data_IF_732910258176
#
_entry.id   IF_732910258176
#
_cell.length_a   1.000
_cell.length_b   1.000
_cell.length_c   1.000
_cell.angle_alpha   90.00
_cell.angle_beta   90.00
_cell.angle_gamma   90.00
#
_symmetry.space_group_name_H-M   'P 1'
#
loop_
_entity.id
_entity.type
_entity.pdbx_description
1 polymer ?
#
# COMPACT_ATOMS: atom_id res chain seq x y z
N UNK A 1 3.94 0.02 -15.71
CA UNK A 1 3.84 -1.42 -16.02
C UNK A 1 1.78 -1.09 -16.43
N UNK A 2 1.38 -0.93 -15.75
CA UNK A 2 -0.34 -0.10 -16.09
C UNK A 2 -0.46 1.08 -17.26
N UNK A 3 -0.24 1.54 -16.69
CA UNK A 3 0.01 3.08 -17.82
C UNK A 3 0.92 2.52 -19.52
N UNK A 4 2.21 1.82 -19.50
CA UNK A 4 2.34 1.32 -20.46
C UNK A 4 1.13 0.37 -21.26
N UNK A 5 0.48 -0.34 -20.74
CA UNK A 5 -0.55 -1.43 -21.07
C UNK A 5 -2.32 -0.36 -21.39
N UNK A 6 -1.85 1.25 -21.28
CA UNK A 6 -2.80 1.94 -21.45
C UNK A 6 -4.11 2.52 -20.33
N UNK A 7 -3.41 1.82 -19.02
CA UNK A 7 -4.15 3.03 -17.92
C UNK A 7 -3.57 4.14 -17.70
N UNK A 8 -4.90 5.01 -17.26
CA UNK A 8 -4.32 6.25 -16.66
C UNK A 8 -4.23 6.25 -15.10
N UNK A 9 -3.13 7.21 -14.38
CA UNK A 9 -2.73 6.70 -13.38
C UNK A 9 -3.00 8.23 -12.62
N UNK A 10 -3.20 8.43 -11.17
CA UNK A 10 -3.05 9.43 -10.24
C UNK A 10 -2.25 9.05 -9.59
N UNK A 11 -1.68 9.81 -9.59
CA UNK A 11 -0.65 9.47 -7.94
C UNK A 11 -0.45 10.35 -6.95
N UNK A 12 -0.77 9.91 -5.65
CA UNK A 12 -1.48 10.48 -4.66
C UNK A 12 -0.41 10.36 -3.95
N UNK A 13 0.16 11.38 -3.16
CA UNK A 13 1.35 11.50 -2.09
C UNK A 13 1.72 12.88 -1.68
N UNK A 14 2.56 13.17 -0.72
CA UNK A 14 2.88 14.75 -0.08
C UNK A 14 3.81 15.31 -1.21
N UNK A 15 3.08 16.71 -0.94
CA UNK A 15 3.53 17.48 -2.25
C UNK A 15 4.90 17.51 -2.15
N UNK A 16 5.67 17.14 -0.87
CA UNK A 16 7.60 17.37 -1.69
C UNK A 16 7.66 15.38 -2.07
N UNK A 17 7.00 15.07 -2.41
CA UNK A 17 7.70 13.63 -2.82
C UNK A 17 7.90 13.69 -4.45
N UNK A 18 8.34 12.52 -5.28
CA UNK A 18 9.17 12.15 -6.40
C UNK A 18 7.69 12.59 -7.08
N UNK A 19 6.57 12.46 -6.79
CA UNK A 19 4.87 12.20 -7.63
C UNK A 19 4.92 13.03 -8.79
N UNK A 20 5.39 14.35 -8.85
CA UNK A 20 4.98 15.07 -10.23
C UNK A 20 5.89 14.85 -10.62
N UNK A 21 7.70 14.36 -10.83
CA UNK A 21 8.48 13.90 -11.07
C UNK A 21 8.07 12.45 -12.05
N UNK A 22 7.49 11.59 -11.23
CA UNK A 22 6.71 10.06 -11.94
C UNK A 22 5.52 10.36 -12.79
N UNK A 23 4.92 11.46 -12.74
CA UNK A 23 3.81 11.57 -13.25
C UNK A 23 4.25 12.07 -14.43
N UNK A 24 5.54 12.71 -14.73
CA UNK A 24 5.96 13.89 -15.80
C UNK A 24 6.55 12.43 -16.48
N UNK A 25 7.34 11.07 -15.93
CA UNK A 25 8.05 10.48 -16.55
C UNK A 25 6.78 9.49 -17.20
N UNK A 26 5.88 9.28 -16.85
CA UNK A 26 5.33 8.29 -17.10
C UNK A 26 3.82 8.72 -18.38
N UNK A 27 4.45 10.21 -18.44
CA UNK A 27 3.62 11.26 -19.74
C UNK A 27 1.88 11.78 -19.49
N UNK A 28 0.93 11.86 -20.38
CA UNK A 28 -0.36 12.29 -20.40
C UNK A 28 -0.66 11.26 -19.73
N UNK A 29 -0.83 10.29 -19.36
CA UNK A 29 -1.60 8.94 -18.94
C UNK A 29 -1.41 9.05 -17.07
N UNK A 30 -0.76 10.02 -16.59
CA UNK A 30 -0.44 10.29 -15.46
C UNK A 30 -0.69 11.79 -14.89
N UNK A 31 -1.28 11.84 -13.92
CA UNK A 31 -1.07 13.05 -13.01
C UNK A 31 -0.80 13.23 -11.45
N UNK A 32 -0.25 13.89 -10.97
CA UNK A 32 -0.12 14.07 -9.87
C UNK A 32 -1.33 15.02 -9.07
N UNK A 33 -1.41 14.47 -7.86
CA UNK A 33 -2.54 14.68 -6.50
C UNK A 33 -1.84 15.25 -5.53
N UNK A 34 -1.23 16.04 -5.15
CA UNK A 34 -0.44 16.51 -3.89
C UNK A 34 -1.38 16.22 -2.35
N UNK A 35 -1.54 14.71 -1.84
CA UNK A 35 -2.14 14.89 -0.95
C UNK A 35 -1.56 14.02 0.59
N UNK A 36 -1.47 14.65 1.86
CA UNK A 36 -1.36 13.62 3.16
C UNK A 36 -2.76 12.71 3.31
N UNK A 37 -2.15 11.57 3.73
CA UNK A 37 -3.02 10.94 4.04
C UNK A 37 -3.80 11.15 5.34
N UNK A 38 -3.02 11.85 6.33
CA UNK A 38 -3.73 12.27 7.30
C UNK A 38 -4.72 13.47 7.11
N UNK A 39 -5.01 13.63 6.21
CA UNK A 39 -5.59 14.66 5.95
C UNK A 39 -6.91 14.59 5.11
N UNK A 40 -7.71 14.22 5.68
CA UNK A 40 -9.32 13.58 5.15
C UNK A 40 -9.94 14.91 4.07
N UNK A 41 -9.87 15.75 3.95
CA UNK A 41 -10.27 16.89 3.10
C UNK A 41 -8.87 17.01 1.81
N UNK A 42 -7.82 17.17 2.04
CA UNK A 42 -7.00 16.52 0.83
C UNK A 42 -7.29 15.31 0.29
N UNK A 43 -7.38 14.24 1.37
CA UNK A 43 -7.92 12.28 0.71
C UNK A 43 -9.09 12.88 -0.42
N UNK A 44 -10.21 13.42 0.23
CA UNK A 44 -11.40 13.50 -0.74
C UNK A 44 -10.84 14.55 -1.97
N UNK A 45 -10.49 15.66 -1.81
CA UNK A 45 -10.18 16.69 -2.93
C UNK A 45 -9.46 15.28 -4.02
N UNK A 46 -8.20 14.78 -3.42
CA UNK A 46 -7.83 14.05 -4.50
C UNK A 46 -8.29 12.88 -5.10
N UNK A 47 -9.14 11.97 -4.47
CA UNK A 47 -9.61 11.18 -5.38
C UNK A 47 -10.83 11.57 -5.75
N UNK A 48 -11.74 12.58 -5.75
CA UNK A 48 -12.65 13.09 -6.34
C UNK A 48 -12.09 14.15 -7.81
N UNK A 49 -11.24 14.47 -7.95
CA UNK A 49 -10.23 14.78 -8.68
C UNK A 49 -9.45 14.09 -9.78
N UNK A 50 -9.26 13.01 -9.35
CA UNK A 50 -8.73 11.18 -9.96
C UNK A 50 -10.22 11.52 -10.93
N UNK A 51 -11.06 10.88 -10.22
CA UNK A 51 -12.52 9.97 -10.80
C UNK A 51 -12.81 11.21 -11.73
N UNK A 52 -12.71 12.84 -11.68
CA UNK A 52 -13.19 13.56 -12.76
C UNK A 52 -12.20 13.44 -13.96
N UNK A 53 -10.55 13.16 -13.78
CA UNK A 53 -9.62 13.51 -14.51
C UNK A 53 -10.14 12.32 -15.80
N UNK A 54 -10.52 11.16 -15.30
CA UNK A 54 -10.30 9.90 -15.63
C UNK A 54 -11.80 9.30 -16.06
N UNK A 55 -12.53 9.88 -15.19
CA UNK A 55 -13.87 9.94 -15.37
C UNK A 55 -14.93 8.26 -14.92
N UNK A 56 -13.96 7.67 -14.22
CA UNK A 56 -13.45 6.84 -12.84
C UNK A 56 -12.46 5.98 -12.75
N UNK A 57 -12.98 5.36 -11.28
CA UNK A 57 -11.88 5.06 -10.78
C UNK A 57 -11.64 3.42 -10.65
N UNK A 58 -11.15 2.39 -11.46
CA UNK A 58 -11.15 0.87 -11.60
C UNK A 58 -10.41 0.36 -10.45
N UNK A 59 -8.93 1.02 -9.67
CA UNK A 59 -8.10 0.24 -9.49
C UNK A 59 -7.66 1.27 -8.33
N UNK A 60 -7.63 0.83 -6.96
CA UNK A 60 -6.98 1.60 -5.88
C UNK A 60 -5.53 1.04 -5.16
N UNK A 61 -4.61 1.54 -5.12
CA UNK A 61 -3.19 0.91 -4.67
C UNK A 61 -3.06 1.78 -3.38
N UNK A 62 -2.62 1.24 -2.36
CA UNK A 62 -2.61 1.75 -1.23
C UNK A 62 -1.30 1.66 -0.23
N UNK A 63 -0.02 2.12 -1.18
CA UNK A 63 1.22 2.20 -0.67
C UNK A 63 1.93 3.17 0.46
N UNK A 64 0.73 4.42 0.71
CA UNK A 64 1.68 5.34 1.71
C UNK A 64 1.86 4.56 2.85
N UNK A 65 2.94 4.75 3.72
CA UNK A 65 3.30 3.96 4.94
C UNK A 65 4.92 4.68 5.33
N UNK A 66 4.75 4.86 6.31
CA UNK A 66 5.92 4.80 7.46
C UNK A 66 6.25 3.58 8.38
N UNK A 67 8.13 3.57 8.85
CA UNK A 67 8.64 2.48 9.25
C UNK A 67 9.10 3.03 10.50
N UNK A 68 8.50 3.28 11.42
CA UNK A 68 9.64 3.95 12.53
C UNK A 68 9.97 2.49 13.25
N UNK A 69 11.31 2.87 14.03
CA UNK A 69 11.52 1.69 14.28
C UNK A 69 12.30 2.48 16.08
N UNK A 70 11.40 1.81 16.92
CA UNK A 70 11.85 2.24 18.21
C UNK A 70 12.02 0.86 19.51
N UNK A 71 12.78 0.98 20.30
CA UNK A 71 12.34 -0.25 21.31
C UNK A 71 11.61 0.70 22.03
N UNK A 72 10.71 -0.82 22.80
CA UNK A 72 9.64 0.13 24.23
C UNK A 72 10.55 0.76 25.14
N UNK A 73 11.42 0.13 25.47
CA UNK A 73 12.59 0.27 26.67
C UNK A 73 13.84 0.81 26.08
N UNK A 74 14.67 1.63 26.06
CA UNK A 74 15.72 1.64 26.04
C UNK A 74 16.93 1.15 26.95
N UNK A 75 18.26 0.81 26.34
CA UNK A 75 18.48 0.50 28.01
C UNK A 75 19.14 1.56 28.76
N UNK A 76 18.70 2.98 28.20
CA UNK A 76 18.78 4.26 29.11
C UNK A 76 17.77 4.80 29.63
N UNK A 77 16.97 3.04 30.11
CA UNK A 77 15.48 3.72 30.60
C UNK A 77 14.62 4.55 29.97
N UNK A 78 14.79 5.12 28.93
CA UNK A 78 13.75 6.09 27.49
C UNK A 78 12.78 5.18 27.25
N UNK A 79 11.62 5.76 26.77
CA UNK A 79 10.64 5.26 26.77
C UNK A 79 10.10 5.15 25.16
N UNK A 80 9.25 4.17 24.67
CA UNK A 80 9.16 4.48 22.89
C UNK A 80 8.00 5.84 23.22
N UNK A 81 8.25 6.70 22.35
CA UNK A 81 7.50 7.69 22.12
C UNK A 81 6.60 7.52 21.84
N UNK A 82 4.99 8.34 22.36
CA UNK A 82 4.10 7.57 21.92
C UNK A 82 3.57 8.23 20.94
N UNK A 83 3.65 9.54 20.65
CA UNK A 83 3.23 10.35 19.15
C UNK A 83 3.86 9.57 17.58
N UNK A 84 4.90 9.06 18.12
CA UNK A 84 5.61 8.04 16.68
C UNK A 84 4.41 6.85 16.78
N UNK A 85 3.87 6.60 17.74
CA UNK A 85 3.35 5.23 17.63
C UNK A 85 2.27 5.38 16.75
N UNK A 86 1.69 7.03 17.73
CA UNK A 86 0.32 7.63 16.93
C UNK A 86 0.52 7.72 15.43
N UNK A 87 1.70 8.36 14.99
CA UNK A 87 1.94 8.85 13.80
C UNK A 87 2.06 7.79 12.72
N UNK A 88 2.43 6.28 13.24
CA UNK A 88 2.58 5.07 12.56
C UNK A 88 1.00 4.60 11.99
N UNK A 89 0.26 4.64 13.26
CA UNK A 89 -0.87 4.09 13.23
C UNK A 89 -1.54 5.19 12.08
N UNK A 90 -1.71 6.44 12.56
CA UNK A 90 -2.20 7.33 11.76
C UNK A 90 -1.89 7.66 10.06
N UNK A 91 -0.70 7.34 9.69
CA UNK A 91 -0.71 7.40 8.40
C UNK A 91 -0.77 5.63 7.98
N UNK A 92 -0.46 4.76 8.01
CA UNK A 92 -0.77 3.40 8.30
C UNK A 92 -1.66 3.06 7.72
N UNK A 93 -2.91 3.07 8.77
CA UNK A 93 -3.97 2.29 9.17
C UNK A 93 -5.27 3.92 8.89
N UNK A 94 -5.61 4.39 9.72
CA UNK A 94 -6.51 5.63 9.68
C UNK A 94 -6.38 6.37 8.66
N UNK A 95 -5.65 6.55 7.38
CA UNK A 95 -5.33 6.99 6.21
C UNK A 95 -5.34 6.53 5.13
N UNK A 96 -4.73 5.37 5.42
CA UNK A 96 -5.44 4.17 4.09
C UNK A 96 -6.89 3.63 4.14
N UNK A 97 -7.53 3.52 5.75
CA UNK A 97 -8.84 3.80 5.46
C UNK A 97 -9.57 4.91 5.53
N UNK A 98 -8.90 5.89 4.73
CA UNK A 98 -9.43 6.63 4.95
C UNK A 98 -9.27 6.83 3.00
N UNK A 99 -8.26 6.57 2.33
CA UNK A 99 -7.97 6.62 0.84
C UNK A 99 -9.69 5.28 0.32
N UNK A 100 -9.65 4.34 1.00
CA UNK A 100 -9.83 3.21 0.73
C UNK A 100 -11.50 3.70 1.05
N UNK A 101 -12.09 4.39 1.61
CA UNK A 101 -13.46 4.29 2.02
C UNK A 101 -13.46 5.77 0.52
N UNK A 102 -13.13 6.63 0.42
CA UNK A 102 -13.11 7.76 -0.68
C UNK A 102 -13.08 6.64 -2.32
N UNK A 103 -12.26 6.39 -2.29
CA UNK A 103 -12.10 5.27 -3.42
C UNK A 103 -13.30 4.55 -3.56
N UNK A 104 -13.90 3.48 -2.67
CA UNK A 104 -14.85 2.63 -2.70
C UNK A 104 -15.87 3.74 -3.34
N UNK A 105 -16.29 4.49 -2.58
CA UNK A 105 -17.39 5.16 -3.12
C UNK A 105 -17.40 6.05 -4.30
N UNK A 106 -16.46 6.26 -4.95
CA UNK A 106 -16.07 6.38 -6.20
C UNK A 106 -16.50 4.88 -7.54
N UNK A 107 -16.03 4.37 -6.36
CA UNK A 107 -16.59 2.80 -7.84
C UNK A 107 -17.62 2.46 -7.77
N UNK A 108 -18.09 2.83 -6.11
CA UNK A 108 -19.79 2.58 -6.26
C UNK A 108 -20.47 2.86 -7.71
N UNK A 109 -19.93 4.23 -8.10
CA UNK A 109 -20.93 4.86 -9.24
C UNK A 109 -20.13 4.54 -10.55
N UNK A 110 -19.31 3.32 -10.76
CA UNK A 110 -18.77 3.08 -12.34
C UNK A 110 -19.72 2.23 -13.15
N UNK A 111 -20.11 2.32 -13.88
CA UNK A 111 -21.06 1.27 -14.42
C UNK A 111 -20.42 -0.04 -14.40
N UNK A 112 -21.30 -1.07 -13.99
CA UNK A 112 -20.42 -2.41 -14.00
C UNK A 112 -20.17 -3.23 -15.39
N UNK A 113 -18.97 -3.57 -14.72
CA UNK A 113 -17.93 -4.33 -16.06
C UNK A 113 -18.64 -5.80 -15.76
N UNK A 114 -17.84 -6.85 -16.64
CA UNK A 114 -18.02 -8.24 -16.57
C UNK A 114 -17.73 -8.37 -15.01
N UNK A 115 -19.40 -10.03 -14.92
CA UNK A 115 -19.77 -10.07 -13.47
C UNK A 115 -20.17 -9.22 -12.60
N UNK A 116 -20.27 -8.00 -12.62
CA UNK A 116 -20.81 -6.94 -12.16
C UNK A 116 -19.88 -5.84 -11.25
N UNK A 117 -18.17 -6.19 -11.59
CA UNK A 117 -17.22 -5.36 -11.13
C UNK A 117 -17.35 -3.97 -11.00
N UNK A 118 -16.90 -3.33 -9.91
CA UNK A 118 -16.73 -1.88 -10.27
C UNK A 118 -15.66 -1.59 -9.80
N UNK A 119 -14.99 -1.90 -9.29
CA UNK A 119 -13.44 -1.52 -9.00
C UNK A 119 -12.84 -2.57 -7.65
N UNK A 120 -11.60 -2.75 -7.88
CA UNK A 120 -10.18 -3.49 -7.08
C UNK A 120 -9.42 -2.76 -5.74
N UNK A 121 -9.71 -2.62 -4.68
CA UNK A 121 -8.80 -2.06 -3.91
C UNK A 121 -7.51 -3.36 -3.08
N UNK A 122 -6.45 -2.32 -3.69
CA UNK A 122 -5.00 -3.36 -2.73
C UNK A 122 -4.64 -2.54 -2.27
N UNK A 123 -4.59 -3.22 -0.56
CA UNK A 123 -3.41 -2.40 0.12
C UNK A 123 -2.13 -3.06 0.63
N UNK A 124 -1.69 -2.79 1.39
CA UNK A 124 0.24 -2.74 1.22
C UNK A 124 -0.14 -2.74 2.39
N UNK A 125 0.18 -4.14 2.90
CA UNK A 125 0.57 -4.64 4.66
C UNK A 125 1.80 -4.49 5.06
N UNK A 126 2.90 -5.73 5.14
CA UNK A 126 4.00 -5.85 5.46
C UNK A 126 3.80 -7.34 6.00
N UNK A 127 5.01 -8.22 5.51
CA UNK A 127 5.16 -9.41 6.79
C UNK A 127 5.33 -8.77 8.11
N UNK A 128 6.24 -7.75 8.24
CA UNK A 128 5.69 -7.08 9.80
C UNK A 128 4.42 -7.07 10.34
N UNK A 129 3.37 -6.89 9.59
CA UNK A 129 2.35 -6.94 10.56
C UNK A 129 1.41 -8.52 11.08
N UNK A 130 2.58 -9.88 10.22
CA UNK A 130 2.34 -11.11 11.04
C UNK A 130 2.99 -11.64 11.74
N UNK A 131 4.83 -11.18 11.55
CA UNK A 131 5.78 -11.17 12.35
C UNK A 131 7.31 -10.41 12.20
N UNK A 132 6.44 -8.98 13.49
CA UNK A 132 7.06 -7.86 13.55
C UNK A 132 8.39 -8.60 14.60
N UNK A 133 9.20 -7.47 13.65
CA UNK A 133 10.82 -7.49 14.65
C UNK A 133 10.98 -6.72 16.27
N UNK A 134 11.90 -6.78 16.92
CA UNK A 134 12.17 -5.91 17.92
C UNK A 134 12.36 -4.15 17.54
N UNK A 135 11.91 -3.88 18.18
CA UNK A 135 11.49 -2.10 17.94
C UNK A 135 10.61 -1.81 16.79
N UNK A 136 9.73 -2.96 15.89
CA UNK A 136 8.85 -2.61 14.99
C UNK A 136 7.32 -2.57 15.91
N UNK A 137 7.30 -2.55 17.13
CA UNK A 137 5.52 -2.49 17.64
C UNK A 137 4.25 -1.78 17.33
N UNK A 138 4.99 0.04 16.91
CA UNK A 138 4.29 0.58 16.06
C UNK A 138 4.19 0.60 14.74
N UNK A 139 4.85 -0.26 14.11
CA UNK A 139 4.86 -0.49 12.54
C UNK A 139 3.56 -1.36 12.23
N UNK A 140 4.42 -2.76 12.87
CA UNK A 140 3.74 -3.95 12.96
C UNK A 140 2.23 -4.12 13.66
N UNK A 141 2.03 -3.29 14.50
CA UNK A 141 0.46 -2.56 14.85
C UNK A 141 -0.52 -2.69 13.42
N UNK A 142 0.27 -0.96 13.11
CA UNK A 142 -0.56 -0.81 12.13
C UNK A 142 -0.91 -1.55 10.69
N UNK A 143 0.41 -2.09 10.22
CA UNK A 143 0.53 -3.39 9.01
C UNK A 143 -0.94 -4.51 9.50
N UNK A 144 -0.63 -5.15 10.70
CA UNK A 144 -1.64 -6.24 11.36
C UNK A 144 -3.06 -5.46 10.99
N UNK A 145 -3.27 -4.03 11.62
CA UNK A 145 -4.59 -3.36 11.30
C UNK A 145 -5.15 -3.58 9.91
N UNK A 146 -3.74 -3.34 9.02
CA UNK A 146 -4.36 -3.41 7.27
C UNK A 146 -4.91 -4.75 6.97
N UNK A 147 -3.85 -5.95 7.85
CA UNK A 147 -4.75 -7.72 7.15
C UNK A 147 -5.72 -7.63 7.73
N UNK A 148 -6.06 -7.35 9.09
CA UNK A 148 -7.46 -6.97 9.41
C UNK A 148 -8.25 -7.02 8.72
N UNK A 149 -8.52 -5.60 8.29
CA UNK A 149 -9.57 -4.39 7.41
C UNK A 149 -9.39 -5.82 6.05
N UNK A 150 -8.93 -7.12 5.50
CA UNK A 150 -9.00 -7.05 4.22
C UNK A 150 -10.60 -7.29 4.30
N UNK A 151 -10.42 -8.89 5.06
CA UNK A 151 -12.32 -9.39 4.96
C UNK A 151 -13.05 -8.67 5.25
N UNK A 152 -13.71 -7.93 6.13
CA UNK A 152 -14.19 -6.62 6.42
C UNK A 152 -15.00 -6.15 5.37
N UNK A 153 -13.58 -5.43 4.94
CA UNK A 153 -14.07 -4.04 3.59
C UNK A 153 -14.49 -5.59 2.45
N UNK A 154 -14.18 -6.84 1.86
CA UNK A 154 -14.44 -7.11 0.72
C UNK A 154 -15.79 -7.59 1.32
N UNK A 155 -16.38 -8.06 2.51
CA UNK A 155 -17.77 -8.27 2.88
C UNK A 155 -18.66 -7.10 2.65
N UNK A 156 -18.09 -6.14 2.65
CA UNK A 156 -18.92 -4.88 2.66
C UNK A 156 -19.12 -4.39 1.94
N UNK A 157 -18.08 -4.40 0.49
CA UNK A 157 -17.79 -3.82 -0.74
C UNK A 157 -18.38 -5.39 -1.79
N UNK A 158 -18.64 -6.07 -1.04
CA UNK A 158 -18.78 -7.08 -2.19
C UNK A 158 -20.51 -6.83 -3.26
N UNK A 159 -21.52 -6.07 -1.83
CA UNK A 159 -22.55 -5.91 -2.28
C UNK A 159 -22.49 -4.73 -3.80
N UNK A 160 -21.30 -3.93 -3.87
CA UNK A 160 -21.41 -2.85 -5.08
C UNK A 160 -20.22 -3.90 -6.06
N UNK A 161 -19.61 -4.92 -6.17
CA UNK A 161 -19.04 -5.50 -7.42
C UNK A 161 -17.46 -4.80 -6.78
N UNK A 162 -17.39 -4.41 -5.42
CA UNK A 162 -15.81 -3.96 -5.28
C UNK A 162 -15.38 -4.87 -4.14
N UNK A 163 -13.80 -5.70 -5.23
CA UNK A 163 -13.19 -6.29 -4.49
C UNK A 163 -11.62 -5.76 -3.62
N UNK A 164 -11.38 -6.09 -2.67
CA UNK A 164 -10.47 -5.86 -1.67
C UNK A 164 -9.66 -7.22 -1.50
N UNK A 165 -8.18 -6.57 -1.95
CA UNK A 165 -6.88 -7.84 -1.82
C UNK A 165 -5.80 -6.74 -0.70
N UNK A 166 -5.11 -7.51 -0.17
CA UNK A 166 -4.55 -7.25 1.05
C UNK A 166 -2.74 -7.92 0.57
N UNK A 167 -1.66 -6.95 0.01
CA UNK A 167 -0.24 -7.92 -0.14
C UNK A 167 0.54 -7.48 1.24
N UNK A 168 1.01 -8.34 1.50
CA UNK A 168 2.47 -8.23 2.19
C UNK A 168 3.80 -8.64 1.87
N UNK A 169 4.18 -7.83 1.80
CA UNK A 169 5.43 -7.22 1.21
C UNK A 169 6.58 -7.94 2.52
N UNK A 170 7.50 -8.90 1.28
CA UNK A 170 8.81 -8.54 2.22
C UNK A 170 9.85 -7.84 2.44
N UNK A 171 11.01 -7.45 1.89
CA UNK A 171 12.09 -7.04 1.69
C UNK A 171 12.09 -6.58 0.45
N UNK A 172 12.00 -5.32 -0.08
CA UNK A 172 11.77 -4.97 -1.53
C UNK A 172 12.45 -3.90 -1.51
N UNK A 173 13.55 -3.99 -2.44
CA UNK A 173 14.02 -2.82 -3.06
C UNK A 173 13.33 -1.41 -3.28
N UNK A 174 13.52 -0.85 -2.80
CA UNK A 174 12.57 0.75 -3.01
C UNK A 174 13.21 1.93 -1.71
N UNK A 175 13.27 3.39 -1.97
CA UNK A 175 13.62 3.94 -1.70
C UNK A 175 13.47 4.17 0.20
N UNK A 176 12.58 3.29 0.76
CA UNK A 176 12.84 3.02 2.04
C UNK A 176 14.10 1.87 2.76
N UNK A 177 14.26 1.66 1.34
CA UNK A 177 16.46 0.87 2.08
C UNK A 177 17.35 1.70 1.40
N UNK A 178 16.63 3.07 0.82
CA UNK A 178 17.81 4.30 1.02
C UNK A 178 18.84 4.46 2.22
N UNK A 179 20.24 4.36 2.20
CA UNK A 179 21.22 4.18 2.75
C UNK A 179 21.34 3.36 3.84
N UNK A 180 20.84 2.14 3.64
CA UNK A 180 20.91 0.84 3.63
C UNK A 180 22.72 0.74 3.00
N UNK A 181 23.41 0.06 4.41
CA UNK A 181 24.66 -0.34 3.30
C UNK A 181 24.90 -1.99 2.93
N UNK A 182 25.80 -1.92 1.58
CA UNK A 182 25.84 -3.05 1.20
C UNK A 182 25.92 -4.20 1.90
N UNK A 183 26.43 -4.56 3.11
CA UNK A 183 26.72 -5.48 4.39
C UNK A 183 25.46 -5.75 4.54
N UNK A 184 24.49 -4.58 5.08
CA UNK A 184 23.12 -4.94 5.59
C UNK A 184 22.23 -5.61 4.36
N UNK A 185 22.32 -4.90 3.37
CA UNK A 185 21.82 -5.17 1.84
C UNK A 185 21.78 -6.64 1.86
N UNK A 186 23.35 -7.38 1.40
CA UNK A 186 23.59 -8.34 1.33
C UNK A 186 22.90 -9.57 2.52
N UNK A 187 23.07 -9.10 3.85
CA UNK A 187 22.04 -9.60 4.52
C UNK A 187 20.79 -9.92 4.86
N UNK A 188 20.08 -8.79 4.65
CA UNK A 188 19.24 -8.52 4.00
C UNK A 188 18.10 -9.94 2.44
N UNK A 189 19.31 -9.88 1.72
CA UNK A 189 19.24 -11.12 0.61
C UNK A 189 19.04 -12.62 1.09
N UNK A 190 20.05 -12.64 2.33
CA UNK A 190 20.62 -13.88 3.15
C UNK A 190 19.30 -14.44 3.28
N UNK A 191 18.27 -13.48 3.76
CA UNK A 191 17.11 -14.13 5.07
C UNK A 191 15.74 -14.61 3.84
N UNK A 192 16.26 -14.35 2.16
CA UNK A 192 14.93 -14.79 1.55
C UNK A 192 15.54 -16.28 1.14
N UNK A 193 14.57 -17.14 0.94
CA UNK A 193 14.67 -18.54 0.55
C UNK A 193 15.04 -18.56 -0.90
N UNK A 194 14.39 -18.17 -1.47
CA UNK A 194 14.43 -18.41 -3.69
C UNK A 194 13.22 -17.07 -3.95
N UNK A 195 13.31 -16.92 -4.62
CA UNK A 195 14.85 -16.25 -5.07
C UNK A 195 15.63 -15.46 -4.06
N UNK A 196 17.30 -15.59 -4.53
CA UNK A 196 18.15 -14.78 -3.64
C UNK A 196 18.27 -13.30 -4.26
N UNK A 197 17.40 -12.52 -3.87
CA UNK A 197 16.92 -11.12 -4.13
C UNK A 197 16.09 -10.22 -3.62
N UNK A 198 16.72 -9.11 -3.75
CA UNK A 198 15.37 -8.10 -2.84
C UNK A 198 14.53 -8.62 -3.90
N UNK A 199 13.17 -8.13 -3.65
CA UNK A 199 11.50 -7.85 -4.62
C UNK A 199 12.11 -6.65 -5.04
N UNK A 200 11.11 -6.40 -6.55
CA UNK A 200 11.53 -5.63 -7.17
C UNK A 200 10.07 -4.60 -7.08
N UNK A 201 9.75 -3.34 -7.54
CA UNK A 201 8.73 -2.69 -7.54
C UNK A 201 7.46 -3.72 -8.51
N UNK A 202 8.47 -4.07 -9.76
CA UNK A 202 7.85 -4.79 -10.93
C UNK A 202 7.57 -6.39 -10.22
N UNK A 203 8.31 -6.92 -9.56
CA UNK A 203 7.09 -8.13 -8.89
C UNK A 203 5.66 -7.89 -8.30
N UNK A 204 5.96 -6.37 -7.15
CA UNK A 204 4.68 -6.12 -6.66
C UNK A 204 3.69 -5.74 -8.29
N UNK A 205 4.17 -5.41 -9.14
CA UNK A 205 3.04 -4.80 -10.05
C UNK A 205 2.66 -5.75 -10.87
N UNK A 206 3.39 -7.02 -11.10
CA UNK A 206 3.03 -8.35 -11.83
C UNK A 206 1.77 -9.06 -10.41
N UNK A 207 2.29 -8.80 -9.51
CA UNK A 207 1.24 -9.22 -8.47
C UNK A 207 -0.15 -8.69 -8.24
N UNK A 208 -0.17 -7.33 -8.47
CA UNK A 208 -1.48 -6.65 -8.51
C UNK A 208 -2.16 -6.37 -9.91
N UNK A 209 -1.31 -6.84 -11.03
CA UNK A 209 -2.28 -7.03 -12.25
C UNK A 209 -2.80 -8.71 -12.19
N UNK A 210 -2.61 -9.87 -11.60
CA UNK A 210 -2.91 -10.92 -11.31
C UNK A 210 -4.05 -10.47 -10.47
N UNK A 211 -4.15 -9.62 -9.69
CA UNK A 211 -5.47 -9.77 -9.19
C UNK A 211 -6.63 -9.00 -9.68
N UNK A 212 -6.04 -7.71 -10.52
CA UNK A 212 -6.84 -7.32 -11.85
C UNK A 212 -7.57 -8.79 -12.91
N UNK A 213 -6.87 -9.35 -13.07
CA UNK A 213 -6.91 -10.26 -14.15
C UNK A 213 -7.43 -11.52 -13.82
N UNK A 214 -7.86 -11.65 -12.84
CA UNK A 214 -8.51 -12.90 -11.57
C UNK A 214 -9.36 -12.41 -10.81
N UNK A 215 -11.24 -12.38 -11.43
CA UNK A 215 -11.69 -12.13 -10.52
C UNK A 215 -12.70 -12.80 -9.53
N UNK A 216 -12.06 -13.55 -9.09
CA UNK A 216 -12.21 -15.17 -7.76
C UNK A 216 -11.31 -14.51 -6.73
N UNK A 217 -10.11 -14.04 -7.16
CA UNK A 217 -9.66 -13.34 -5.92
C UNK A 217 -10.17 -12.15 -4.91
N UNK A 218 -10.54 -12.34 -4.33
CA UNK A 218 -11.25 -11.46 -2.82
C UNK A 218 -11.01 -12.09 -1.52
N UNK A 219 -10.96 -10.86 -0.80
CA UNK A 219 -11.07 -11.10 0.30
C UNK A 219 -9.64 -11.56 1.01
N UNK A 220 -8.41 -11.68 0.29
CA UNK A 220 -7.33 -12.37 0.75
C UNK A 220 -6.22 -11.53 1.04
N UNK A 221 -5.22 -12.35 1.94
CA UNK A 221 -3.72 -11.49 2.12
C UNK A 221 -2.82 -12.59 1.76
N UNK A 222 -2.35 -12.02 0.54
CA UNK A 222 -0.92 -12.57 0.01
C UNK A 222 0.27 -11.96 0.80
N UNK A 223 0.98 -12.93 1.16
CA UNK A 223 2.92 -12.66 1.00
C UNK A 223 3.68 -12.86 -0.28
N UNK A 224 4.12 -11.68 -0.65
CA UNK A 224 5.17 -11.55 -1.67
C UNK A 224 6.43 -11.35 -0.96
N UNK A 225 7.09 -12.06 -0.64
CA UNK A 225 8.44 -12.31 0.27
C UNK A 225 9.53 -13.08 0.20
N UNK A 226 9.44 -13.80 -0.80
CA UNK A 226 10.45 -15.19 -1.19
C UNK A 226 10.85 -16.03 -0.16
N UNK A 227 9.34 -16.27 0.71
CA UNK A 227 9.80 -17.40 1.80
C UNK A 227 10.32 -16.86 2.82
N UNK A 228 10.43 -15.61 3.59
CA UNK A 228 11.33 -15.04 4.32
C UNK A 228 10.43 -14.63 5.31
N UNK A 229 11.12 -15.19 6.75
CA UNK A 229 10.22 -15.50 8.07
C UNK A 229 11.61 -14.40 8.87
N UNK A 230 10.50 -13.17 9.58
CA UNK A 230 11.43 -12.20 10.55
C UNK A 230 11.77 -13.07 11.68
N UNK A 231 12.89 -12.55 12.22
CA UNK A 231 13.16 -13.35 13.55
C UNK A 231 13.51 -12.26 14.42
#
# INVERSE_FOLDING_TARGET
MLAAEGASAAILDVAGSRGAELASEVGERAIFLPADVTDTDQVASAVARAAEAFGRIDLSVNCAGVSPAHRIVKKDGTLFPLDVFRRAVDVNLVGLFDVVRQAAGAMARNEPGPDGERGLIVNVASIAGIEGQVGQAAYSASKGGVIALTLPLARDLGQWGIRVMTVCPGIMDTPMLAGVDDRRRAALVDIHVFPKRLGSPGDFAHLVRSFMENTMLNGETVRLDAATRLA
#
